data_IF_688139499429
#
_entry.id   IF_688139499429
#
_cell.length_a   1.000
_cell.length_b   1.000
_cell.length_c   1.000
_cell.angle_alpha   90.00
_cell.angle_beta   90.00
_cell.angle_gamma   90.00
#
_symmetry.space_group_name_H-M   'P 1'
#
loop_
_entity.id
_entity.type
_entity.pdbx_description
1 polymer ?
#
# COMPACT_ATOMS: atom_id res chain seq x y z
N UNK A 1 5.30 9.91 -13.92
CA UNK A 1 4.94 10.76 -13.26
C UNK A 1 4.23 11.45 -14.33
N UNK A 2 3.28 12.24 -13.97
CA UNK A 2 2.21 13.30 -15.24
C UNK A 2 3.70 13.68 -16.54
N UNK A 3 3.57 13.91 -17.39
CA UNK A 3 4.65 14.44 -18.27
C UNK A 3 5.97 13.64 -18.70
N UNK A 4 5.75 12.22 -17.82
CA UNK A 4 6.91 11.50 -17.67
C UNK A 4 6.75 10.30 -18.86
N UNK A 5 7.67 9.67 -19.91
CA UNK A 5 7.30 8.73 -20.35
C UNK A 5 7.40 7.48 -19.49
N UNK A 6 6.42 6.14 -19.64
CA UNK A 6 6.57 5.26 -18.72
C UNK A 6 7.73 4.01 -18.71
N UNK A 7 8.44 3.71 -17.79
CA UNK A 7 9.33 2.50 -18.67
C UNK A 7 8.20 1.47 -18.61
N UNK A 8 7.38 1.64 -18.23
CA UNK A 8 6.68 0.17 -18.34
C UNK A 8 5.88 0.02 -19.78
N UNK A 9 5.46 -0.66 -20.72
CA UNK A 9 4.75 -0.78 -21.33
C UNK A 9 3.41 -0.09 -21.32
N UNK A 10 3.13 0.26 -20.65
CA UNK A 10 1.31 1.75 -20.47
C UNK A 10 1.85 2.41 -19.11
N UNK A 11 1.23 3.17 -19.05
CA UNK A 11 1.27 4.21 -18.11
C UNK A 11 0.66 3.74 -16.87
N UNK A 12 0.31 3.90 -15.82
CA UNK A 12 -0.07 3.19 -14.50
C UNK A 12 -0.41 4.56 -13.45
N UNK A 13 -0.25 5.79 -13.62
CA UNK A 13 -0.77 7.10 -13.22
C UNK A 13 -2.39 7.03 -13.60
N UNK A 14 -2.90 7.12 -12.57
CA UNK A 14 -4.74 7.16 -12.39
C UNK A 14 -5.40 8.63 -12.79
N UNK A 15 -6.40 8.51 -13.23
CA UNK A 15 -6.71 9.54 -13.73
C UNK A 15 -7.33 10.27 -12.36
N UNK A 16 -7.61 11.38 -12.48
CA UNK A 16 -8.25 12.55 -11.12
C UNK A 16 -9.24 13.40 -12.20
N UNK A 17 -10.45 13.37 -11.14
CA UNK A 17 -11.59 14.02 -11.49
C UNK A 17 -11.22 15.57 -11.24
N UNK A 18 -11.43 16.70 -12.25
CA UNK A 18 -11.24 18.10 -11.85
C UNK A 18 -12.32 18.66 -12.15
N UNK A 19 -12.14 19.72 -11.22
CA UNK A 19 -14.19 20.65 -11.52
C UNK A 19 -14.16 20.89 -13.13
N UNK A 20 -15.55 20.67 -13.57
CA UNK A 20 -16.12 20.58 -14.42
C UNK A 20 -16.03 19.13 -15.19
N UNK A 21 -15.08 18.42 -15.18
CA UNK A 21 -14.65 17.25 -15.76
C UNK A 21 -14.64 15.98 -14.59
N UNK A 22 -16.14 15.54 -14.65
CA UNK A 22 -15.50 14.29 -13.50
C UNK A 22 -14.77 13.18 -14.73
N UNK A 23 -14.54 11.79 -14.07
CA UNK A 23 -14.15 10.96 -14.61
C UNK A 23 -15.33 9.50 -15.23
N UNK A 24 -14.87 9.62 -16.51
CA UNK A 24 -15.64 8.65 -17.79
C UNK A 24 -16.00 7.40 -16.58
N UNK A 25 -16.52 6.44 -17.43
CA UNK A 25 -16.66 4.86 -17.05
C UNK A 25 -15.21 4.12 -17.29
N UNK A 26 -14.52 4.70 -18.65
CA UNK A 26 -13.39 3.60 -18.89
C UNK A 26 -12.38 4.15 -17.87
N UNK A 27 -12.58 5.55 -17.58
CA UNK A 27 -11.61 6.11 -16.32
C UNK A 27 -11.37 5.20 -14.95
N UNK A 28 -13.09 4.89 -14.36
CA UNK A 28 -13.35 4.55 -13.55
C UNK A 28 -12.74 3.27 -13.56
N UNK A 29 -13.33 2.62 -14.30
CA UNK A 29 -12.51 1.07 -14.79
C UNK A 29 -11.65 0.75 -14.49
N UNK A 30 -10.75 1.44 -15.32
CA UNK A 30 -9.16 1.70 -15.53
C UNK A 30 -8.17 1.86 -14.24
N UNK A 31 -9.25 2.76 -13.26
CA UNK A 31 -8.60 3.76 -11.81
C UNK A 31 -8.71 1.96 -11.06
N UNK A 32 -9.77 1.45 -10.78
CA UNK A 32 -10.09 0.36 -9.96
C UNK A 32 -9.43 -0.93 -10.42
N UNK A 33 -8.83 -0.71 -11.47
CA UNK A 33 -7.82 -1.82 -12.18
C UNK A 33 -6.46 -1.85 -11.36
N UNK A 34 -5.67 -0.84 -11.83
CA UNK A 34 -4.80 -0.11 -10.61
C UNK A 34 -4.57 0.17 -9.43
N UNK A 35 -5.96 0.19 -8.07
CA UNK A 35 -5.56 0.26 -7.58
C UNK A 35 -5.61 -0.71 -7.11
N UNK A 36 -6.85 -1.92 -7.61
CA UNK A 36 -6.67 -3.84 -7.25
C UNK A 36 -4.95 -3.90 -7.19
N UNK A 37 -4.13 -3.54 -7.86
CA UNK A 37 -2.90 -3.81 -7.91
C UNK A 37 -2.03 -3.30 -7.11
N UNK A 38 -2.48 -2.05 -6.94
CA UNK A 38 -1.78 -1.35 -6.00
C UNK A 38 -1.63 -1.33 -4.25
N UNK A 39 -3.21 -2.23 -3.87
CA UNK A 39 -3.91 -2.61 -2.89
C UNK A 39 -2.90 -3.44 -2.09
N UNK A 40 -2.40 -4.13 -2.83
CA UNK A 40 -1.17 -5.73 -2.71
C UNK A 40 0.48 -4.86 -2.29
N UNK A 41 0.49 -3.66 -2.34
CA UNK A 41 2.09 -3.48 -1.95
C UNK A 41 1.75 -2.14 -0.56
N UNK A 42 0.50 -1.56 -1.21
CA UNK A 42 0.00 0.07 0.11
C UNK A 42 -0.20 -0.77 1.39
N UNK A 43 -0.80 -1.83 1.10
CA UNK A 43 -1.47 -2.38 2.34
C UNK A 43 -0.92 -2.95 3.66
N UNK A 44 0.71 -3.39 3.66
CA UNK A 44 1.89 -3.46 4.76
C UNK A 44 1.98 -1.82 5.54
N UNK A 45 1.89 -0.84 4.97
CA UNK A 45 1.79 0.19 5.21
C UNK A 45 0.84 0.98 5.86
N UNK A 46 -0.52 0.77 5.30
CA UNK A 46 -1.65 0.59 5.98
C UNK A 46 -1.77 -0.05 7.29
N UNK A 47 -1.54 -1.12 7.52
CA UNK A 47 -1.67 -2.24 8.73
C UNK A 47 -0.41 -1.32 9.90
N UNK A 48 1.07 -1.15 9.05
CA UNK A 48 2.12 -0.76 9.89
C UNK A 48 1.48 0.62 10.89
N UNK A 49 0.72 1.61 9.74
CA UNK A 49 0.45 2.77 10.19
C UNK A 49 -0.29 2.55 11.25
N UNK A 50 -1.61 1.90 11.02
CA UNK A 50 -2.63 1.93 11.68
C UNK A 50 -2.69 1.07 12.99
N UNK A 51 -2.54 -0.41 12.52
CA UNK A 51 -2.48 -1.32 13.88
C UNK A 51 -1.09 -1.26 15.18
N UNK A 52 -0.11 -0.54 14.15
CA UNK A 52 0.67 -0.63 14.67
C UNK A 52 1.63 0.63 15.59
N UNK A 53 0.14 1.31 15.44
CA UNK A 53 0.55 2.80 15.27
C UNK A 53 2.21 3.56 15.30
N UNK A 54 2.74 2.75 14.31
CA UNK A 54 4.07 2.88 13.74
C UNK A 54 3.84 4.03 12.38
N UNK A 55 2.62 5.40 12.39
CA UNK A 55 2.87 6.19 11.63
C UNK A 55 3.73 7.66 12.19
N UNK A 56 4.30 7.58 13.23
CA UNK A 56 5.48 8.30 14.01
C UNK A 56 6.36 7.96 15.19
N UNK A 57 7.50 8.41 15.11
CA UNK A 57 8.37 7.72 15.97
C UNK A 57 8.81 8.60 17.10
N UNK A 58 8.90 8.18 18.51
CA UNK A 58 9.07 9.39 19.34
C UNK A 58 10.69 9.19 19.76
N UNK A 59 11.28 8.54 18.87
CA UNK A 59 13.11 8.40 18.73
C UNK A 59 14.10 9.64 17.62
N UNK A 60 14.85 10.32 18.63
CA UNK A 60 14.92 11.29 17.51
C UNK A 60 16.64 11.24 16.80
N UNK A 61 16.95 10.08 17.13
CA UNK A 61 18.06 9.37 15.65
C UNK A 61 17.46 8.57 14.99
N UNK A 62 18.62 9.10 13.33
CA UNK A 62 18.09 8.22 12.40
C UNK A 62 18.47 6.81 12.49
N UNK A 63 19.33 6.56 13.45
CA UNK A 63 19.64 4.48 13.37
C UNK A 63 18.50 3.91 14.12
N UNK A 64 17.75 4.61 15.37
CA UNK A 64 17.19 4.31 16.20
C UNK A 64 15.82 4.27 15.29
N UNK A 65 15.09 5.57 14.56
CA UNK A 65 14.34 5.20 13.86
C UNK A 65 13.91 3.99 12.82
N UNK A 66 15.23 3.91 12.08
CA UNK A 66 15.13 2.95 11.04
C UNK A 66 15.03 1.67 12.02
N UNK A 67 15.33 1.39 13.00
CA UNK A 67 15.55 0.01 13.88
C UNK A 67 14.18 0.02 14.04
N UNK A 68 13.21 0.92 14.45
CA UNK A 68 11.73 0.90 14.93
C UNK A 68 10.99 0.26 13.61
N UNK A 69 11.72 1.18 12.41
CA UNK A 69 10.46 0.61 11.59
C UNK A 69 11.28 -0.89 10.75
N UNK A 70 12.33 -1.51 11.48
CA UNK A 70 12.00 -2.60 10.44
C UNK A 70 11.41 -3.45 11.82
N UNK A 71 11.69 -3.30 12.77
CA UNK A 71 10.99 -4.33 13.92
C UNK A 71 9.68 -4.13 13.50
N UNK A 72 8.43 -2.96 13.11
CA UNK A 72 7.50 -3.26 12.55
C UNK A 72 7.11 -3.92 10.98
N UNK A 73 7.91 -3.94 10.57
CA UNK A 73 8.29 -4.71 9.38
C UNK A 73 7.87 -6.54 9.44
N UNK A 74 9.44 -6.71 10.36
CA UNK A 74 8.93 -7.95 11.10
C UNK A 74 7.45 -8.48 11.96
N UNK A 75 7.24 -7.36 12.68
CA UNK A 75 6.02 -7.84 13.03
C UNK A 75 4.90 -7.67 11.85
N UNK A 76 4.63 -7.22 11.31
CA UNK A 76 3.92 -7.15 10.05
C UNK A 76 4.02 -8.66 9.50
N UNK A 77 5.39 -9.21 8.98
CA UNK A 77 5.45 -10.33 8.11
C UNK A 77 5.04 -11.65 9.22
N UNK A 78 5.33 -11.37 10.34
CA UNK A 78 5.01 -12.15 11.59
C UNK A 78 3.15 -12.58 11.82
N UNK A 79 2.54 -10.86 11.60
CA UNK A 79 1.24 -11.02 11.59
C UNK A 79 0.41 -11.56 10.42
N UNK A 80 1.05 -11.27 9.35
CA UNK A 80 0.71 -12.09 7.45
C UNK A 80 0.39 -13.65 7.80
N UNK A 81 1.93 -13.96 8.49
CA UNK A 81 1.76 -15.44 8.61
C UNK A 81 0.80 -16.06 9.52
N UNK A 82 0.17 -15.36 10.61
CA UNK A 82 -0.60 -15.84 11.18
C UNK A 82 -1.46 -16.26 10.45
N UNK A 83 -2.37 -15.19 9.87
CA UNK A 83 -3.80 -14.94 8.94
C UNK A 83 -3.69 -16.15 8.32
N UNK A 84 -2.55 -16.61 7.07
CA UNK A 84 -2.58 -17.27 6.19
C UNK A 84 -2.36 -18.74 7.46
N UNK A 85 -1.64 -18.80 8.19
CA UNK A 85 -2.07 -20.21 9.10
C UNK A 85 -3.62 -20.29 9.03
N UNK A 86 -4.41 -19.27 9.62
CA UNK A 86 -6.02 -19.20 10.03
C UNK A 86 -6.59 -19.85 8.88
N UNK A 87 -6.30 -19.04 8.00
CA UNK A 87 -6.92 -19.45 6.92
C UNK A 87 -6.84 -20.76 6.01
N UNK A 88 -5.98 -21.38 6.47
CA UNK A 88 -5.29 -22.57 6.18
C UNK A 88 -5.81 -23.63 6.70
N UNK A 89 -6.18 -23.31 8.20
CA UNK A 89 -7.11 -24.25 9.00
C UNK A 89 -8.38 -23.81 9.19
N UNK A 90 -9.33 -23.29 8.46
CA UNK A 90 -10.35 -22.79 7.76
C UNK A 90 -10.52 -23.68 6.80
N UNK A 91 -9.91 -23.67 5.97
CA UNK A 91 -10.41 -24.54 4.83
C UNK A 91 -10.12 -25.94 5.12
N UNK A 92 -9.78 -26.87 5.96
CA UNK A 92 -9.80 -28.16 6.14
C UNK A 92 -10.70 -28.56 6.79
#
# INVERSE_FOLDING_TARGET
YFGVTPAASMDKTMHRAVRGHPLSIREKRRNRAISRTRVLVERPYAVIKRQFHAGHVMVTTVARAHLANVMACFNYNLLQLRMIQRRESAER
#
